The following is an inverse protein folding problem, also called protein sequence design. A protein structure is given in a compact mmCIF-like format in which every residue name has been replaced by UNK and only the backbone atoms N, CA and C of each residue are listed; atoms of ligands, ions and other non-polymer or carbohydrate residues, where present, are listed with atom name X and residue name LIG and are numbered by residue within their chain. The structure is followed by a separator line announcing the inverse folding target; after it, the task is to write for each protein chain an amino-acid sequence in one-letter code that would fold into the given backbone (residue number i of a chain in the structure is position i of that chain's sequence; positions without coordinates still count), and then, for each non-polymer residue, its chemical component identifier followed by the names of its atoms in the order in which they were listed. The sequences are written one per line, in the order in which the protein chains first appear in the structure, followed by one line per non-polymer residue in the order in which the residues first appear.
data_IF_225451282727
#
_entry.id   IF_225451282727
#
_cell.length_a   1.000
_cell.length_b   1.000
_cell.length_c   1.000
_cell.angle_alpha   90.00
_cell.angle_beta   90.00
_cell.angle_gamma   90.00
#
_symmetry.space_group_name_H-M   'P 1'
#
loop_
_entity.id
_entity.type
_entity.pdbx_description
1 polymer ?
#
# COMPACT_ATOMS: atom_id res chain seq x y z
N UNK A 1 15.43 28.91 -11.29
CA UNK A 1 14.41 29.39 -10.65
C UNK A 1 14.84 28.26 -8.64
N UNK A 2 15.16 29.30 -8.10
CA UNK A 2 15.52 28.84 -6.65
C UNK A 2 14.32 28.02 -6.37
N UNK A 3 13.95 27.15 -5.43
CA UNK A 3 12.75 26.68 -4.87
C UNK A 3 13.20 27.10 -3.69
N UNK A 4 11.95 27.93 -3.16
CA UNK A 4 12.11 28.44 -1.39
C UNK A 4 11.39 27.52 -0.98
N UNK A 5 12.35 26.56 -0.25
CA UNK A 5 12.06 26.11 1.27
C UNK A 5 11.41 27.40 2.31
N UNK A 6 10.15 27.12 2.74
CA UNK A 6 9.81 27.75 4.06
C UNK A 6 9.80 26.55 4.68
N UNK A 7 10.76 26.72 5.33
CA UNK A 7 10.69 26.06 7.04
C UNK A 7 9.82 26.37 8.12
N UNK A 8 8.45 25.98 8.43
CA UNK A 8 7.63 26.19 9.78
C UNK A 8 8.46 24.92 10.57
N UNK A 9 8.80 25.30 12.03
CA UNK A 9 8.85 24.41 12.83
C UNK A 9 7.81 23.98 13.88
N UNK A 10 8.15 22.62 13.74
CA UNK A 10 7.41 21.99 14.54
C UNK A 10 8.27 20.02 15.03
N UNK A 11 8.66 20.52 16.34
CA UNK A 11 9.25 19.71 17.06
C UNK A 11 10.69 19.26 16.48
N UNK A 12 11.97 19.43 17.36
CA UNK A 12 13.30 18.97 17.35
C UNK A 12 14.18 17.70 16.79
N UNK A 13 13.04 16.47 16.09
CA UNK A 13 13.53 15.33 15.55
C UNK A 13 12.78 14.59 14.68
N UNK A 14 12.43 15.38 13.79
CA UNK A 14 11.94 14.66 12.69
C UNK A 14 11.49 15.70 10.83
N UNK A 15 12.86 15.69 10.56
CA UNK A 15 12.76 16.62 9.26
C UNK A 15 11.84 15.08 8.08
N UNK A 16 10.48 15.39 8.55
CA UNK A 16 9.43 14.75 6.71
C UNK A 16 9.67 15.64 5.92
N UNK A 17 10.54 14.75 5.45
CA UNK A 17 10.77 15.51 3.54
C UNK A 17 9.62 15.76 2.74
N UNK A 18 9.02 16.35 3.11
CA UNK A 18 7.10 16.41 2.02
C UNK A 18 8.06 17.01 0.56
N UNK A 19 7.55 15.33 0.09
CA UNK A 19 7.91 15.49 -1.40
C UNK A 19 7.13 16.20 -1.94
N UNK A 20 6.70 17.84 -2.32
CA UNK A 20 5.81 18.41 -3.45
C UNK A 20 5.87 17.60 -4.45
N UNK A 21 4.85 16.41 -4.51
CA UNK A 21 4.26 15.85 -5.73
C UNK A 21 3.24 16.73 -6.26
N UNK A 22 3.23 17.52 -7.83
CA UNK A 22 2.35 18.18 -8.09
C UNK A 22 0.75 16.99 -8.34
N UNK A 23 0.31 17.80 -7.57
CA UNK A 23 -1.02 17.12 -7.52
C UNK A 23 -1.77 17.05 -8.96
N UNK A 24 -1.83 16.52 -9.56
CA UNK A 24 -2.30 16.43 -10.93
C UNK A 24 -3.90 15.67 -10.60
N UNK A 25 -5.07 16.84 -10.73
CA UNK A 25 -6.11 16.51 -9.88
C UNK A 25 -7.26 15.60 -11.21
N UNK A 26 -6.35 14.90 -11.57
CA UNK A 26 -7.40 13.97 -12.88
C UNK A 26 -6.88 12.71 -13.54
N UNK A 27 -6.20 11.80 -12.61
CA UNK A 27 -6.04 11.00 -13.01
C UNK A 27 -7.07 9.46 -11.83
N UNK A 28 -8.49 9.78 -12.24
CA UNK A 28 -9.34 8.81 -11.33
C UNK A 28 -8.76 7.42 -12.68
N UNK A 29 -9.08 6.40 -11.92
CA UNK A 29 -8.94 5.17 -12.50
C UNK A 29 -10.58 4.76 -12.91
N UNK A 30 -10.81 4.60 -14.04
CA UNK A 30 -12.44 4.39 -14.62
C UNK A 30 -12.72 3.22 -13.42
N UNK A 31 -13.98 3.80 -13.27
CA UNK A 31 -14.84 2.75 -12.34
C UNK A 31 -14.48 1.10 -12.87
N UNK A 32 -14.14 0.54 -12.11
CA UNK A 32 -13.94 -0.55 -12.20
C UNK A 32 -15.05 -1.15 -12.93
N UNK A 33 -14.87 -2.00 -14.20
CA UNK A 33 -16.00 -2.35 -14.76
C UNK A 33 -16.25 -3.83 -13.91
N UNK A 34 -17.36 -4.17 -14.18
CA UNK A 34 -17.02 -6.13 -13.41
C UNK A 34 -16.90 -6.62 -14.02
N UNK A 35 -15.88 -7.69 -13.29
CA UNK A 35 -14.79 -8.83 -14.15
C UNK A 35 -15.74 -9.70 -14.91
N UNK A 36 -15.50 -9.66 -16.07
CA UNK A 36 -16.19 -10.44 -17.27
C UNK A 36 -14.97 -12.12 -16.99
N UNK A 37 -16.27 -13.18 -17.60
CA UNK A 37 -15.93 -14.47 -17.80
C UNK A 37 -14.69 -14.66 -17.84
N UNK A 38 -13.77 -13.95 -18.88
CA UNK A 38 -12.58 -14.06 -19.14
C UNK A 38 -11.41 -13.89 -18.11
N UNK A 39 -11.91 -12.79 -17.62
CA UNK A 39 -11.00 -12.53 -16.41
C UNK A 39 -11.32 -13.59 -15.28
N UNK A 40 -12.43 -14.38 -14.95
CA UNK A 40 -12.14 -14.88 -13.86
C UNK A 40 -11.70 -16.14 -14.12
N UNK A 41 -11.85 -16.58 -15.75
CA UNK A 41 -10.81 -18.07 -16.00
C UNK A 41 -9.60 -17.43 -16.00
N UNK A 42 -8.67 -16.17 -16.01
CA UNK A 42 -7.45 -15.86 -16.16
C UNK A 42 -7.17 -15.69 -14.22
N UNK A 43 -8.14 -15.42 -13.17
CA UNK A 43 -7.67 -15.73 -11.91
C UNK A 43 -8.14 -16.80 -11.76
N UNK A 44 -8.68 -17.65 -12.33
CA UNK A 44 -8.71 -19.09 -11.83
C UNK A 44 -7.13 -20.32 -12.09
N UNK A 45 -6.94 -19.80 -13.31
CA UNK A 45 -5.74 -20.43 -13.60
C UNK A 45 -4.51 -19.68 -12.90
N UNK A 46 -4.45 -18.28 -12.48
CA UNK A 46 -3.00 -17.80 -11.66
C UNK A 46 -3.71 -18.37 -10.40
N UNK A 47 -5.13 -18.65 -9.95
CA UNK A 47 -4.57 -18.78 -7.98
C UNK A 47 -4.53 -20.91 -8.09
N UNK A 48 -5.24 -21.21 -9.30
CA UNK A 48 -5.04 -23.17 -9.01
C UNK A 48 -3.64 -23.24 -9.38
N UNK A 49 -3.20 -23.34 -8.49
CA UNK A 49 -1.75 -23.65 -7.75
C UNK A 49 -1.61 -24.55 -7.00
N UNK A 50 -1.06 -25.56 -7.10
CA UNK A 50 -0.71 -27.32 -6.69
C UNK A 50 0.25 -26.24 -5.52
N UNK A 51 1.21 -25.25 -5.78
CA UNK A 51 2.70 -25.00 -4.24
C UNK A 51 2.01 -23.83 -3.67
N UNK A 52 0.48 -23.86 -3.75
CA UNK A 52 0.33 -22.69 -2.47
C UNK A 52 0.41 -22.76 -1.22
N UNK A 53 0.54 -24.32 -0.74
CA UNK A 53 1.08 -24.23 0.90
C UNK A 53 2.32 -24.09 0.72
N UNK A 54 3.36 -23.94 -0.07
CA UNK A 54 4.69 -24.62 -0.78
C UNK A 54 5.40 -22.59 -0.27
N UNK A 55 4.39 -21.90 -0.73
CA UNK A 55 4.85 -20.54 -1.06
C UNK A 55 4.19 -19.53 0.54
N UNK A 56 3.17 -20.34 1.02
CA UNK A 56 2.62 -19.95 2.16
C UNK A 56 3.84 -20.21 2.93
N UNK A 57 4.58 -21.16 2.93
CA UNK A 57 5.21 -21.58 4.02
C UNK A 57 6.45 -20.81 3.88
N UNK A 58 7.38 -20.11 2.82
CA UNK A 58 8.37 -19.51 2.65
C UNK A 58 7.87 -18.08 2.79
N UNK A 59 6.99 -17.67 2.36
CA UNK A 59 6.27 -16.29 2.99
C UNK A 59 6.43 -16.32 4.26
N UNK A 60 5.77 -17.09 5.40
CA UNK A 60 5.92 -16.64 6.51
C UNK A 60 7.12 -17.05 6.97
N UNK A 61 8.22 -17.91 6.71
CA UNK A 61 9.30 -18.00 7.09
C UNK A 61 10.19 -16.56 6.89
N UNK A 62 9.83 -16.07 6.17
CA UNK A 62 10.43 -14.50 5.31
C UNK A 62 9.87 -13.66 6.50
N UNK A 63 8.71 -13.56 6.80
CA UNK A 63 7.76 -12.27 7.67
C UNK A 63 8.42 -12.85 8.75
N UNK A 64 8.50 -13.92 9.09
CA UNK A 64 9.50 -14.31 10.81
C UNK A 64 10.53 -13.25 11.24
N UNK A 65 11.57 -13.49 9.94
CA UNK A 65 13.05 -12.82 9.79
C UNK A 65 12.87 -10.92 9.73
N UNK A 66 11.50 -10.57 10.07
CA UNK A 66 11.60 -9.31 9.86
C UNK A 66 11.51 -8.72 11.34
N UNK A 67 12.74 -7.75 11.48
CA UNK A 67 12.70 -7.46 13.00
C UNK A 67 12.72 -5.40 12.99
N UNK A 68 12.14 -4.96 13.49
CA UNK A 68 11.26 -5.08 13.91
C UNK A 68 9.68 -6.05 13.74
N UNK A 69 9.11 -6.86 13.98
CA UNK A 69 7.68 -7.28 13.57
C UNK A 69 6.96 -6.30 12.93
N UNK A 70 6.66 -6.17 11.61
CA UNK A 70 5.70 -4.90 10.92
C UNK A 70 4.32 -4.93 11.68
N UNK A 71 3.24 -3.63 11.57
CA UNK A 71 1.86 -3.58 12.13
C UNK A 71 1.59 -3.80 11.34
N UNK A 72 1.32 -5.08 11.10
CA UNK A 72 0.25 -5.82 10.22
C UNK A 72 -1.46 -5.76 10.23
N UNK A 73 -1.53 -6.05 12.02
CA UNK A 73 -2.55 -5.78 12.24
C UNK A 73 -3.16 -4.67 12.77
N UNK A 74 -2.61 -3.70 12.78
CA UNK A 74 -2.83 -2.31 12.72
C UNK A 74 -3.38 -1.56 11.87
N UNK A 75 -5.11 -1.45 11.76
CA UNK A 75 -5.76 -1.10 10.27
C UNK A 75 -5.01 0.35 10.51
N UNK A 76 -4.79 0.95 9.18
CA UNK A 76 -3.99 2.02 9.06
C UNK A 76 -4.57 3.57 8.45
N UNK A 77 -5.84 2.95 8.59
CA UNK A 77 -7.06 3.37 8.60
C UNK A 77 -8.42 3.80 9.42
N UNK A 78 -7.75 3.41 11.53
CA UNK A 78 -8.38 3.12 11.95
C UNK A 78 -8.54 4.83 12.25
N UNK A 79 -8.12 5.73 11.96
CA UNK A 79 -8.15 7.13 12.16
C UNK A 79 -8.95 7.58 11.67
N UNK A 80 -9.71 7.19 9.98
CA UNK A 80 -10.90 7.50 9.45
C UNK A 80 -11.92 7.38 10.05
N UNK A 81 -12.25 6.43 11.00
CA UNK A 81 -13.52 5.92 12.02
C UNK A 81 -14.32 7.30 12.84
N UNK A 82 -13.16 8.67 12.52
CA UNK A 82 -13.42 9.57 13.86
C UNK A 82 -14.04 10.78 12.51
N UNK A 83 -13.96 10.57 11.31
CA UNK A 83 -14.05 11.39 10.27
C UNK A 83 -15.39 10.70 8.84
N UNK A 84 -16.03 9.44 9.50
CA UNK A 84 -17.33 8.67 8.99
C UNK A 84 -17.98 8.74 9.66
#
# INVERSE_FOLDING_TARGET
MLTSLQTYSLHPSTQILFVNYPINPQIYAPVFTSLKERDWKALLEMFDRDDIDELEADINVNLQLMIPEPCWEDDPFDFLREYL
#
